data_IF_840596709479
#
_entry.id   IF_840596709479
#
_cell.length_a   1.000
_cell.length_b   1.000
_cell.length_c   1.000
_cell.angle_alpha   90.00
_cell.angle_beta   90.00
_cell.angle_gamma   90.00
#
_symmetry.space_group_name_H-M   'P 1'
#
loop_
_entity.id
_entity.type
_entity.pdbx_description
1 polymer ?
#
# COMPACT_ATOMS: atom_id res chain seq x y z
N UNK A 1 18.80 12.40 -0.28
CA UNK A 1 19.02 10.85 -0.73
C UNK A 1 17.69 10.47 -1.26
N UNK A 2 18.06 10.05 -2.61
CA UNK A 2 16.74 9.11 -3.02
C UNK A 2 16.20 8.45 -2.28
N UNK A 3 15.18 8.14 -2.36
CA UNK A 3 14.35 6.94 -1.50
C UNK A 3 14.86 6.05 -2.55
N UNK A 4 15.46 4.55 -2.31
CA UNK A 4 15.66 3.27 -2.82
C UNK A 4 14.46 2.40 -2.69
N UNK A 5 14.07 2.88 -1.63
CA UNK A 5 12.77 1.52 -1.27
C UNK A 5 11.43 1.86 -2.02
N UNK A 6 11.61 1.36 -3.46
CA UNK A 6 10.49 1.59 -4.34
C UNK A 6 9.53 0.59 -4.23
N UNK A 7 8.70 0.63 -3.23
CA UNK A 7 7.28 -0.64 -3.15
C UNK A 7 6.04 -0.01 -3.22
N UNK A 8 5.27 -0.47 -4.11
CA UNK A 8 3.93 -0.32 -4.81
C UNK A 8 3.04 -1.20 -5.31
N UNK A 9 1.70 -0.93 -5.95
CA UNK A 9 0.67 -2.13 -6.14
C UNK A 9 1.35 -1.84 -7.98
N UNK A 10 1.76 -2.76 -8.32
CA UNK A 10 1.80 -2.73 -9.83
C UNK A 10 0.48 -3.35 -10.54
N UNK A 11 -0.52 -2.50 -11.28
CA UNK A 11 -1.47 -2.13 -12.09
C UNK A 11 -1.11 -2.86 -13.59
N UNK A 12 -1.61 -3.79 -14.27
CA UNK A 12 -1.48 -3.90 -15.99
C UNK A 12 -2.38 -2.87 -16.07
N UNK A 13 -1.94 -2.26 -17.89
CA UNK A 13 -2.11 -1.08 -18.26
C UNK A 13 -1.98 -1.15 -19.75
N UNK A 14 -2.90 -0.97 -20.69
CA UNK A 14 -2.50 -0.99 -22.37
C UNK A 14 -2.00 -0.26 -21.92
N UNK A 15 -1.32 1.13 -21.70
CA UNK A 15 -0.50 2.40 -21.65
C UNK A 15 -0.81 3.03 -20.33
N UNK A 16 0.55 2.31 -19.41
CA UNK A 16 1.02 3.03 -18.34
C UNK A 16 1.33 4.73 -18.08
N UNK A 17 1.21 5.43 -19.38
CA UNK A 17 1.71 6.87 -19.21
C UNK A 17 0.42 7.42 -19.24
N UNK A 18 -0.96 7.26 -19.75
CA UNK A 18 -2.15 7.20 -19.85
C UNK A 18 -2.57 7.29 -18.47
N UNK A 19 -2.31 6.04 -18.40
CA UNK A 19 -2.94 5.70 -16.55
C UNK A 19 -2.51 6.30 -15.75
N UNK A 20 -1.01 6.95 -15.48
CA UNK A 20 -0.02 7.48 -15.14
C UNK A 20 -0.91 9.33 -14.56
N UNK A 21 -0.74 9.35 -16.39
CA UNK A 21 -1.84 11.02 -16.19
C UNK A 21 -3.14 10.98 -15.24
N UNK A 22 -4.12 9.88 -15.65
CA UNK A 22 -5.44 9.88 -15.28
C UNK A 22 -5.33 10.01 -13.33
N UNK A 23 -4.67 9.34 -13.06
CA UNK A 23 -4.34 9.91 -11.71
C UNK A 23 -3.60 10.85 -11.05
N UNK A 24 -3.25 11.39 -11.85
CA UNK A 24 -1.75 12.98 -11.48
C UNK A 24 -3.11 14.03 -11.95
N UNK A 25 -4.54 14.13 -12.54
CA UNK A 25 -5.32 14.80 -12.85
C UNK A 25 -6.31 14.10 -11.68
N UNK A 26 -6.51 13.16 -11.10
CA UNK A 26 -7.46 12.77 -10.11
C UNK A 26 -7.60 12.91 -8.87
N UNK A 27 -6.31 12.91 -8.63
CA UNK A 27 -5.71 12.73 -7.30
C UNK A 27 -4.92 13.76 -6.48
N UNK A 28 -3.65 14.18 -7.79
CA UNK A 28 -3.17 15.19 -7.90
C UNK A 28 -1.57 14.23 -7.27
N UNK A 29 -1.51 13.21 -7.57
CA UNK A 29 -0.38 12.41 -7.46
C UNK A 29 1.07 12.86 -8.38
N UNK A 30 1.81 13.28 -8.16
CA UNK A 30 2.79 13.05 -8.87
C UNK A 30 3.55 12.03 -9.32
N UNK A 31 3.61 12.27 -10.79
CA UNK A 31 4.62 11.27 -12.05
C UNK A 31 5.99 11.28 -11.26
N UNK A 32 6.69 9.94 -10.51
CA UNK A 32 7.57 9.99 -10.15
C UNK A 32 8.87 9.44 -11.20
N UNK A 33 7.94 8.35 -12.37
CA UNK A 33 8.74 8.25 -13.36
C UNK A 33 7.82 7.87 -14.33
N UNK A 34 8.17 7.57 -16.07
CA UNK A 34 7.78 7.61 -17.10
C UNK A 34 8.66 7.14 -17.69
N UNK A 35 9.13 6.42 -18.43
CA UNK A 35 10.12 5.15 -19.07
C UNK A 35 9.29 4.30 -19.69
N UNK A 36 10.63 3.42 -20.66
CA UNK A 36 9.89 2.68 -21.55
C UNK A 36 9.76 0.83 -20.90
N UNK A 37 9.75 1.27 -19.68
CA UNK A 37 9.88 -0.19 -18.34
C UNK A 37 8.51 0.22 -17.87
N UNK A 38 7.66 1.64 -17.85
CA UNK A 38 6.68 1.78 -17.51
C UNK A 38 6.44 3.41 -16.78
N UNK A 39 5.35 3.19 -15.83
CA UNK A 39 5.62 4.79 -15.79
C UNK A 39 4.83 4.43 -14.01
N UNK A 40 4.91 5.58 -12.92
CA UNK A 40 4.66 5.27 -11.76
C UNK A 40 4.12 6.67 -10.43
N UNK A 41 2.90 6.99 -10.19
CA UNK A 41 2.26 8.12 -9.68
C UNK A 41 2.86 7.80 -7.69
N UNK A 42 3.19 8.56 -7.38
CA UNK A 42 3.08 8.81 -6.16
C UNK A 42 2.33 9.32 -5.15
N UNK A 43 1.62 9.17 -3.97
CA UNK A 43 0.38 10.05 -3.53
C UNK A 43 2.24 10.92 -2.75
N UNK A 44 1.52 12.14 -2.53
CA UNK A 44 1.94 13.73 -1.80
C UNK A 44 2.76 13.22 -0.37
N UNK A 45 1.71 12.10 0.63
CA UNK A 45 1.72 11.39 1.52
C UNK A 45 1.19 10.24 1.69
N UNK A 46 2.30 9.32 2.38
CA UNK A 46 2.17 8.18 2.47
C UNK A 46 2.93 6.91 1.84
N UNK A 47 2.68 5.60 2.00
CA UNK A 47 2.76 4.43 1.15
C UNK A 47 1.54 4.10 0.44
N UNK A 48 1.71 3.58 -0.71
CA UNK A 48 0.29 2.62 -1.23
C UNK A 48 0.32 1.47 0.04
N UNK A 49 -0.75 1.64 0.82
CA UNK A 49 -1.28 0.38 1.16
C UNK A 49 -1.85 -0.77 0.57
N UNK A 50 -1.48 -2.24 1.17
CA UNK A 50 -2.31 -2.90 0.90
C UNK A 50 -3.18 -3.27 1.84
N UNK A 51 -4.56 -3.48 1.53
CA UNK A 51 -5.40 -3.69 2.26
C UNK A 51 -6.22 -5.11 2.01
N UNK A 52 -6.58 -6.03 3.13
CA UNK A 52 -7.07 -6.93 2.98
C UNK A 52 -8.15 -7.29 4.26
N UNK A 53 -9.50 -7.73 3.43
CA UNK A 53 -10.35 -7.83 4.51
C UNK A 53 -10.39 -9.65 4.89
N UNK A 54 -10.62 -9.93 5.96
CA UNK A 54 -10.38 -11.17 6.76
C UNK A 54 -11.44 -11.51 7.90
N UNK A 55 -11.68 -12.83 8.20
CA UNK A 55 -13.02 -13.34 8.40
C UNK A 55 -12.77 -13.12 9.96
N UNK A 56 -11.58 -13.13 10.51
CA UNK A 56 -11.45 -12.91 11.88
C UNK A 56 -9.97 -12.30 11.80
N UNK A 57 -10.24 -10.75 12.53
CA UNK A 57 -8.95 -10.33 12.59
C UNK A 57 -8.18 -10.29 13.96
N UNK A 58 -8.17 -11.03 14.83
CA UNK A 58 -7.45 -10.90 15.78
C UNK A 58 -6.64 -12.08 15.68
N UNK A 59 -6.93 -13.48 14.58
CA UNK A 59 -6.38 -14.82 14.06
C UNK A 59 -5.53 -14.42 13.09
N UNK A 60 -5.91 -13.31 12.10
CA UNK A 60 -5.21 -12.80 11.10
C UNK A 60 -3.88 -12.54 11.62
N UNK A 61 -4.37 -11.23 12.94
CA UNK A 61 -3.21 -10.40 12.87
C UNK A 61 -2.16 -11.30 13.66
N UNK A 62 -2.52 -12.13 14.28
CA UNK A 62 -1.47 -13.65 15.57
C UNK A 62 -0.97 -13.74 14.17
N UNK A 63 -1.37 -14.44 13.28
CA UNK A 63 -0.26 -15.40 11.99
C UNK A 63 0.27 -14.43 11.39
N UNK A 64 0.27 -13.06 11.22
CA UNK A 64 1.40 -12.32 10.69
C UNK A 64 2.35 -12.05 11.34
N UNK A 65 1.85 -11.68 13.06
CA UNK A 65 3.34 -11.34 13.30
C UNK A 65 4.07 -12.53 13.93
N UNK A 66 3.39 -13.86 13.81
CA UNK A 66 4.08 -15.49 13.91
C UNK A 66 5.23 -15.49 12.89
N UNK A 67 4.58 -14.66 11.78
CA UNK A 67 5.02 -15.03 10.01
C UNK A 67 6.08 -14.05 10.00
N UNK A 68 6.35 -12.95 11.23
CA UNK A 68 7.34 -11.73 11.15
C UNK A 68 6.89 -10.59 10.83
N UNK A 69 5.57 -10.24 10.99
CA UNK A 69 4.96 -9.10 11.12
C UNK A 69 5.21 -8.35 12.37
N UNK A 70 4.83 -6.61 12.25
CA UNK A 70 4.92 -6.16 13.33
C UNK A 70 4.09 -5.55 13.30
N UNK A 71 2.96 -4.98 14.33
CA UNK A 71 1.99 -4.07 14.31
C UNK A 71 2.68 -2.69 14.28
N UNK A 72 1.80 -1.48 13.86
CA UNK A 72 2.61 -0.34 13.51
C UNK A 72 2.20 0.29 14.78
N UNK A 73 3.13 1.51 15.33
CA UNK A 73 3.17 2.55 16.35
C UNK A 73 1.98 3.19 15.91
N UNK A 74 1.01 3.63 15.23
CA UNK A 74 -0.08 4.03 15.08
C UNK A 74 -0.69 3.38 14.31
N UNK A 75 -2.38 3.34 14.87
CA UNK A 75 -3.44 2.61 14.46
C UNK A 75 -4.64 3.17 14.08
N UNK A 76 -4.77 3.73 12.71
CA UNK A 76 -6.18 4.54 12.70
C UNK A 76 -7.44 4.20 13.03
N UNK A 77 -7.72 3.11 13.05
CA UNK A 77 -9.39 2.75 13.17
C UNK A 77 -9.59 1.31 13.94
N UNK A 78 -10.36 1.29 14.47
CA UNK A 78 -10.67 -0.12 15.80
C UNK A 78 -11.15 -1.30 14.67
N UNK A 79 -11.31 -1.40 13.71
CA UNK A 79 -12.01 -2.59 12.96
C UNK A 79 -10.71 -3.00 12.06
N UNK A 80 -9.67 -1.64 12.12
CA UNK A 80 -8.23 -2.27 11.22
C UNK A 80 -7.24 -2.61 12.10
N UNK A 81 -6.05 -2.83 11.40
CA UNK A 81 -5.07 -3.03 11.75
C UNK A 81 -4.05 -3.26 10.60
N UNK A 82 -2.71 -2.29 11.38
CA UNK A 82 -1.85 -1.65 10.10
C UNK A 82 -0.92 -1.96 11.07
N UNK A 83 -0.03 -3.51 9.99
CA UNK A 83 1.45 -3.99 10.46
C UNK A 83 2.21 -4.00 9.23
N UNK A 84 3.30 -3.70 9.38
CA UNK A 84 4.67 -3.58 8.57
C UNK A 84 5.18 -5.11 8.73
N UNK A 85 5.66 -5.47 7.17
CA UNK A 85 5.89 -6.71 6.95
C UNK A 85 7.73 -6.39 7.42
N UNK A 86 8.63 -7.98 7.09
CA UNK A 86 9.77 -7.91 7.41
C UNK A 86 10.71 -7.31 7.03
N UNK A 87 10.08 -6.52 5.52
CA UNK A 87 11.07 -5.69 5.34
C UNK A 87 10.31 -4.29 5.78
N UNK A 88 9.53 -3.81 6.40
CA UNK A 88 8.82 -2.68 6.92
C UNK A 88 8.11 -2.21 6.18
N UNK A 89 7.08 -2.86 4.91
CA UNK A 89 6.28 -2.35 4.16
C UNK A 89 4.98 -2.10 5.08
N UNK A 90 4.04 -0.93 4.87
CA UNK A 90 2.78 -0.81 5.65
C UNK A 90 1.68 -1.79 4.74
N UNK A 91 1.01 -2.33 5.22
CA UNK A 91 0.07 -3.41 5.02
C UNK A 91 -1.66 -2.99 5.57
N UNK A 92 -2.80 -3.48 5.65
CA UNK A 92 -3.77 -3.06 6.46
C UNK A 92 -4.64 -4.61 6.41
N UNK A 93 -4.71 -5.57 7.89
CA UNK A 93 -5.96 -6.14 7.70
C UNK A 93 -7.17 -5.32 8.02
N UNK A 94 -8.00 -5.98 7.68
CA UNK A 94 -9.30 -5.28 8.44
C UNK A 94 -10.50 -6.05 8.36
N UNK A 95 -11.67 -5.98 9.04
CA UNK A 95 -12.96 -6.72 8.65
C UNK A 95 -14.02 -5.61 8.83
N UNK A 96 -15.03 -5.65 7.47
CA UNK A 96 -16.04 -5.19 7.75
C UNK A 96 -17.06 -5.33 8.65
N UNK A 97 -17.74 -4.27 9.53
CA UNK A 97 -19.12 -4.93 10.12
C UNK A 97 -19.99 -5.44 9.50
N UNK A 98 -20.25 -6.84 9.83
CA UNK A 98 -21.45 -7.65 9.23
C UNK A 98 -22.40 -7.28 10.93
#
# INVERSE_FOLDING_TARGET
MARHDWWGVGLEAPDTRELARFYWALLGWEVAHEDDDGAAVVPPEGAVYLDFEVSDLRAAVAHAVELGARESGFQPQDHVRVLLDPAGHPFCLYKDGS
#
